data_IF_716765485794
#
_entry.id   IF_716765485794
#
_cell.length_a   1.000
_cell.length_b   1.000
_cell.length_c   1.000
_cell.angle_alpha   90.00
_cell.angle_beta   90.00
_cell.angle_gamma   90.00
#
_symmetry.space_group_name_H-M   'P 1'
#
loop_
_entity.id
_entity.type
_entity.pdbx_description
1 polymer ?
#
# COMPACT_ATOMS: atom_id res chain seq x y z
N UNK A 1 -13.06 -6.59 -7.92
CA UNK A 1 -13.76 -5.59 -7.39
C UNK A 1 -15.43 -5.46 -8.24
N UNK A 2 -16.21 -6.00 -7.52
CA UNK A 2 -17.81 -5.93 -8.44
C UNK A 2 -19.20 -4.14 -8.33
N UNK A 3 -17.85 -2.85 -7.45
CA UNK A 3 -18.32 -1.64 -7.00
C UNK A 3 -18.35 -0.45 -8.26
N UNK A 4 -17.36 -0.81 -8.66
CA UNK A 4 -16.39 -0.08 -10.29
C UNK A 4 -17.92 0.69 -10.95
N UNK A 5 -18.48 1.88 -10.90
CA UNK A 5 -19.59 2.55 -11.26
C UNK A 5 -21.02 2.32 -10.60
N UNK A 6 -20.91 1.67 -9.61
CA UNK A 6 -22.11 1.21 -8.30
C UNK A 6 -22.31 2.10 -7.35
N UNK A 7 -21.02 2.52 -6.69
CA UNK A 7 -21.18 3.50 -5.63
C UNK A 7 -19.24 4.18 -5.50
N UNK A 8 -19.03 5.14 -4.72
CA UNK A 8 -18.00 5.92 -4.84
C UNK A 8 -17.05 4.19 -3.93
N UNK A 9 -16.05 4.61 -4.62
CA UNK A 9 -14.59 3.88 -3.48
C UNK A 9 -14.08 5.02 -2.60
N UNK A 10 -13.75 4.59 -1.19
CA UNK A 10 -13.18 5.03 -0.22
C UNK A 10 -11.54 5.03 0.18
N UNK A 11 -10.72 5.66 -0.42
CA UNK A 11 -9.60 5.64 -0.56
C UNK A 11 -8.74 6.38 0.78
N UNK A 12 -8.11 5.63 1.42
CA UNK A 12 -7.59 6.56 2.12
C UNK A 12 -5.63 6.24 2.21
N UNK A 13 -4.95 6.96 2.53
CA UNK A 13 -3.62 7.20 2.91
C UNK A 13 -3.13 6.73 4.54
N UNK A 14 -2.70 5.60 4.73
CA UNK A 14 -1.91 5.77 5.86
C UNK A 14 -0.70 5.38 6.06
N UNK A 15 -0.03 5.86 7.28
CA UNK A 15 1.40 5.56 7.67
C UNK A 15 1.62 5.12 8.74
N UNK A 16 0.42 4.18 9.37
CA UNK A 16 0.85 3.43 10.70
C UNK A 16 -0.76 2.37 10.87
N UNK A 17 -0.16 1.68 12.22
CA UNK A 17 -1.50 0.81 12.16
C UNK A 17 -2.53 1.32 12.68
N UNK A 18 -2.20 2.29 13.63
CA UNK A 18 -3.51 2.90 14.32
C UNK A 18 -4.54 3.41 13.33
N UNK A 19 -3.67 4.23 12.45
CA UNK A 19 -4.65 4.63 10.86
C UNK A 19 -5.02 3.55 10.18
N UNK A 20 -4.60 2.64 9.80
CA UNK A 20 -5.18 1.34 9.58
C UNK A 20 -6.47 0.60 10.04
N UNK A 21 -6.29 0.63 11.70
CA UNK A 21 -7.10 0.43 12.48
C UNK A 21 -8.90 0.57 12.10
N UNK A 22 -8.54 2.23 11.98
CA UNK A 22 -9.58 3.22 11.89
C UNK A 22 -10.15 3.14 10.48
N UNK A 23 -9.39 2.85 9.72
CA UNK A 23 -9.72 2.76 8.53
C UNK A 23 -10.59 1.11 8.01
N UNK A 24 -9.91 0.17 8.52
CA UNK A 24 -10.56 -0.64 8.90
C UNK A 24 -12.48 -1.03 9.57
N UNK A 25 -11.99 -0.55 10.83
CA UNK A 25 -12.86 -0.11 11.61
C UNK A 25 -14.34 0.73 11.16
N UNK A 26 -13.77 1.57 10.13
CA UNK A 26 -14.56 2.60 9.36
C UNK A 26 -15.34 2.20 7.84
N UNK A 27 -14.91 1.02 7.38
CA UNK A 27 -15.32 0.14 6.37
C UNK A 27 -14.71 0.98 5.22
N UNK A 28 -13.30 1.54 5.36
CA UNK A 28 -12.57 2.16 3.87
C UNK A 28 -12.45 0.96 2.87
N UNK A 29 -12.66 1.56 1.76
CA UNK A 29 -12.54 0.72 0.81
C UNK A 29 -10.85 0.00 0.45
N UNK A 30 -10.45 1.04 0.11
CA UNK A 30 -8.87 0.86 0.07
C UNK A 30 -7.84 1.80 1.21
N UNK A 31 -6.78 1.11 1.66
CA UNK A 31 -6.02 1.74 2.05
C UNK A 31 -4.42 1.80 0.82
N UNK A 32 -4.11 3.08 0.86
CA UNK A 32 -2.72 3.21 -0.02
C UNK A 32 -2.11 3.71 1.64
N UNK A 33 -0.50 3.35 1.66
CA UNK A 33 0.86 3.00 2.04
C UNK A 33 2.16 3.36 1.24
N UNK A 34 2.70 3.56 1.46
CA UNK A 34 4.04 3.54 1.05
C UNK A 34 5.31 3.82 1.92
N UNK A 35 6.76 2.98 1.84
CA UNK A 35 7.80 2.99 2.57
C UNK A 35 9.15 3.16 2.25
N UNK A 36 9.85 4.21 2.88
CA UNK A 36 11.14 4.70 2.56
C UNK A 36 10.83 5.51 1.40
N UNK A 37 10.38 6.45 1.43
CA UNK A 37 10.56 7.86 1.14
C UNK A 37 10.40 8.80 1.93
N UNK A 38 11.83 9.07 2.86
CA UNK A 38 11.76 10.50 4.04
C UNK A 38 11.54 11.87 3.36
N UNK A 39 11.87 12.17 1.62
CA UNK A 39 11.87 13.74 0.87
C UNK A 39 10.19 13.76 1.32
N UNK A 40 9.17 12.93 1.42
CA UNK A 40 7.56 12.67 1.51
C UNK A 40 7.47 12.64 2.87
N UNK A 41 8.22 12.73 3.60
CA UNK A 41 7.87 12.38 4.85
C UNK A 41 7.20 11.03 5.13
N UNK A 42 7.58 9.47 4.82
CA UNK A 42 6.81 8.70 4.93
C UNK A 42 8.19 7.87 5.13
N UNK A 43 8.23 7.84 6.57
CA UNK A 43 9.32 6.83 7.11
C UNK A 43 9.25 5.44 7.47
N UNK A 44 7.36 5.54 7.40
CA UNK A 44 7.20 3.91 7.37
C UNK A 44 8.59 2.98 6.96
N UNK A 45 8.89 1.87 7.34
CA UNK A 45 9.56 1.13 6.64
C UNK A 45 9.36 0.00 6.14
N UNK A 46 9.29 -1.40 5.35
CA UNK A 46 8.86 -2.22 4.84
C UNK A 46 8.43 -3.09 5.73
N UNK A 47 9.02 -3.24 6.95
CA UNK A 47 8.32 -4.30 7.94
C UNK A 47 6.96 -3.75 8.46
N UNK A 48 6.99 -2.58 8.85
CA UNK A 48 5.53 -1.89 9.07
C UNK A 48 4.47 -2.01 8.27
N UNK A 49 4.93 -1.91 6.90
CA UNK A 49 3.61 -2.20 5.77
C UNK A 49 2.83 -3.66 6.35
N UNK A 50 3.99 -4.44 6.60
CA UNK A 50 3.06 -6.19 6.66
C UNK A 50 2.21 -6.06 8.25
N UNK A 51 2.57 -5.27 9.25
CA UNK A 51 1.70 -4.53 10.01
C UNK A 51 0.47 -3.75 10.24
N UNK A 52 0.51 -2.87 8.78
CA UNK A 52 -0.48 -2.23 8.48
C UNK A 52 -1.66 -3.16 7.58
N UNK A 53 -0.83 -4.00 6.85
CA UNK A 53 -1.62 -5.06 5.92
C UNK A 53 -2.63 -5.91 6.97
N UNK A 54 -2.20 -6.36 8.09
CA UNK A 54 -2.26 -6.81 9.25
C UNK A 54 -3.75 -6.25 10.09
N UNK A 55 -3.88 -5.45 10.48
CA UNK A 55 -4.11 -4.65 10.94
C UNK A 55 -5.81 -4.22 9.98
N UNK A 56 -5.57 -3.94 8.86
CA UNK A 56 -6.80 -3.50 8.10
C UNK A 56 -6.77 -4.60 6.78
N UNK A 57 -7.31 -6.11 7.02
CA UNK A 57 -7.57 -7.26 6.58
C UNK A 57 -8.60 -7.38 5.58
N UNK A 58 -9.78 -6.46 5.52
CA UNK A 58 -10.85 -5.84 4.49
C UNK A 58 -10.34 -5.15 3.64
N UNK A 59 -9.49 -3.93 3.76
CA UNK A 59 -9.48 -2.98 2.75
C UNK A 59 -8.36 -3.58 1.87
N UNK A 60 -8.91 -3.50 0.51
CA UNK A 60 -7.51 -3.18 -0.50
C UNK A 60 -6.11 -2.67 -0.47
N UNK A 61 -5.48 -3.21 -0.36
CA UNK A 61 -3.93 -2.35 0.55
C UNK A 61 -3.21 -2.37 -1.83
N UNK A 62 -2.78 -0.94 -1.54
CA UNK A 62 -1.97 -0.45 -2.60
C UNK A 62 -0.65 -0.13 -1.76
N UNK A 63 0.66 -0.62 -2.11
CA UNK A 63 1.86 -0.22 -1.59
C UNK A 63 2.58 0.38 -2.71
N UNK A 64 3.53 0.93 -2.35
CA UNK A 64 5.00 1.63 -3.28
C UNK A 64 6.38 1.98 -2.52
N UNK A 65 6.99 1.95 -2.92
CA UNK A 65 8.31 3.11 -2.19
C UNK A 65 9.73 2.31 -2.37
N UNK A 66 10.38 2.65 -1.70
CA UNK A 66 12.14 2.89 -2.00
C UNK A 66 12.54 3.59 -2.83
N UNK A 67 13.57 4.15 -3.05
CA UNK A 67 14.01 5.50 -3.87
C UNK A 67 14.52 4.92 -5.19
N UNK A 68 14.77 3.12 -5.28
CA UNK A 68 15.09 2.25 -6.52
C UNK A 68 14.23 2.62 -7.39
N UNK A 69 14.35 3.02 -8.58
CA UNK A 69 13.39 3.03 -10.00
C UNK A 69 14.10 1.30 -10.68
N UNK A 70 13.61 0.65 -10.49
CA UNK A 70 13.40 -0.52 -11.37
C UNK A 70 13.86 -0.41 -12.74
N UNK A 71 15.09 -0.66 -13.33
CA UNK A 71 15.33 -0.20 -14.47
C UNK A 71 14.81 -1.28 -15.76
N UNK A 72 14.57 -2.72 -15.27
CA UNK A 72 14.40 -4.03 -16.20
C UNK A 72 13.12 -4.30 -15.89
N UNK A 73 12.04 -5.31 -16.61
CA UNK A 73 10.87 -5.74 -16.14
C UNK A 73 11.32 -6.73 -15.12
N UNK A 74 12.45 -7.40 -15.00
CA UNK A 74 12.75 -8.56 -14.58
C UNK A 74 12.87 -7.63 -12.71
N UNK A 75 13.33 -6.81 -13.01
CA UNK A 75 13.29 -5.99 -11.68
C UNK A 75 12.38 -5.46 -10.95
N UNK A 76 11.20 -5.01 -11.74
CA UNK A 76 9.61 -4.68 -11.62
C UNK A 76 9.08 -5.69 -10.93
N UNK A 77 9.51 -7.63 -11.67
CA UNK A 77 8.47 -8.40 -11.19
C UNK A 77 9.23 -8.88 -9.91
N UNK A 78 10.23 -8.41 -9.30
CA UNK A 78 11.12 -8.78 -8.06
C UNK A 78 10.78 -8.01 -7.29
N UNK A 79 10.66 -6.60 -7.61
CA UNK A 79 9.82 -5.70 -6.91
C UNK A 79 8.44 -5.32 -6.77
N UNK A 80 7.98 -6.27 -7.66
CA UNK A 80 6.40 -6.68 -6.98
C UNK A 80 5.72 -7.63 -6.77
N UNK A 81 6.69 -8.94 -6.29
CA UNK A 81 6.81 -9.89 -5.53
C UNK A 81 6.83 -9.82 -4.09
N UNK A 82 8.26 -8.81 -3.62
CA UNK A 82 8.20 -8.51 -2.12
C UNK A 82 7.49 -7.86 -1.94
N UNK A 83 6.25 -6.76 -2.22
CA UNK A 83 5.08 -6.34 -2.02
C UNK A 83 3.63 -7.33 -1.47
N UNK A 84 3.76 -8.36 -3.11
CA UNK A 84 2.84 -9.12 -2.82
C UNK A 84 3.01 -9.81 -1.84
N UNK A 85 4.26 -10.63 -1.50
CA UNK A 85 4.78 -11.08 -0.57
C UNK A 85 4.04 -10.80 0.99
N UNK A 86 3.75 -9.99 1.45
CA UNK A 86 3.31 -8.89 2.76
C UNK A 86 1.81 -8.83 2.61
N UNK A 87 1.19 -9.21 0.99
CA UNK A 87 -0.38 -8.87 1.31
C UNK A 87 -0.57 -7.75 0.19
N UNK A 88 0.10 -6.94 0.05
CA UNK A 88 -0.50 -5.96 -1.16
C UNK A 88 -1.40 -6.41 -2.09
N UNK A 89 -2.07 -5.71 -2.24
CA UNK A 89 -3.30 -6.32 -3.69
C UNK A 89 -2.53 -5.37 -4.76
N UNK A 90 -2.02 -4.60 -5.19
CA UNK A 90 -1.44 -3.08 -5.88
C UNK A 90 -0.25 -2.84 -5.75
N UNK A 91 0.76 -2.72 -6.53
CA UNK A 91 1.79 -1.98 -6.20
C UNK A 91 1.97 -0.65 -7.20
N UNK A 92 1.97 0.17 -6.65
CA UNK A 92 2.06 1.91 -7.08
C UNK A 92 3.35 1.99 -7.72
N UNK A 93 4.02 2.15 -9.03
CA UNK A 93 5.04 1.86 -9.93
C UNK A 93 5.28 3.68 -9.96
N UNK A 94 4.42 4.36 -9.52
CA UNK A 94 4.76 6.07 -10.06
C UNK A 94 6.26 6.34 -9.37
N UNK A 95 7.16 7.37 -10.50
CA UNK A 95 7.96 8.28 -9.58
C UNK A 95 7.92 9.13 -8.47
N UNK A 96 8.11 8.88 -7.48
CA UNK A 96 8.24 9.76 -6.40
C UNK A 96 9.22 11.00 -6.22
#
# INVERSE_FOLDING_TARGET
>A
MQSKGKRQISALFVHNVEEAEAAEESGVDMICTANDIPQHGINTSFDELKRIREAAPSCFMQSGGGTEIPSSESEVIKLANKYISIGADCIYGGQY
#
